data_IF_678558231231
#
_entry.id   IF_678558231231
#
_cell.length_a   1.000
_cell.length_b   1.000
_cell.length_c   1.000
_cell.angle_alpha   90.00
_cell.angle_beta   90.00
_cell.angle_gamma   90.00
#
_symmetry.space_group_name_H-M   'P 1'
#
loop_
_entity.id
_entity.type
_entity.pdbx_description
1 polymer ?
#
# COMPACT_ATOMS: atom_id res chain seq x y z
N UNK A 1 15.10 -7.05 -0.72
CA UNK A 1 14.22 -7.00 -0.63
C UNK A 1 14.05 -5.67 0.58
N UNK A 2 12.92 -4.56 1.21
CA UNK A 2 12.99 -3.88 1.98
C UNK A 2 13.67 -4.15 3.02
N UNK A 3 13.22 -5.37 3.48
CA UNK A 3 13.61 -5.34 5.31
C UNK A 3 14.71 -6.02 5.28
N UNK A 4 15.59 -6.46 4.49
CA UNK A 4 16.74 -6.82 4.50
C UNK A 4 17.89 -5.54 4.19
N UNK A 5 17.15 -4.43 3.86
CA UNK A 5 17.73 -2.99 4.02
C UNK A 5 17.55 -2.55 5.65
N UNK A 6 16.67 -3.19 6.29
CA UNK A 6 16.80 -2.44 7.73
C UNK A 6 14.90 -1.82 7.97
N UNK A 7 14.43 -1.82 6.92
CA UNK A 7 13.02 -1.19 6.85
C UNK A 7 12.29 -1.93 7.57
N UNK A 8 11.39 -1.57 7.98
CA UNK A 8 10.29 -2.37 8.83
C UNK A 8 8.67 -2.10 8.13
N UNK A 9 7.91 -3.63 7.57
CA UNK A 9 7.24 -3.98 7.46
C UNK A 9 5.73 -4.20 8.15
N UNK A 10 4.86 -4.36 7.68
CA UNK A 10 3.87 -4.89 8.68
C UNK A 10 3.73 -6.53 8.80
N UNK A 11 5.12 -7.34 8.08
CA UNK A 11 5.18 -8.52 7.63
C UNK A 11 5.41 -9.22 9.59
N UNK A 12 4.35 -10.66 9.45
CA UNK A 12 4.35 -11.19 10.64
C UNK A 12 5.86 -11.67 11.07
N UNK A 13 6.32 -11.76 11.92
CA UNK A 13 7.94 -12.31 12.79
C UNK A 13 9.13 -11.55 12.56
N UNK A 14 8.70 -10.22 12.08
CA UNK A 14 9.92 -9.23 11.73
C UNK A 14 10.03 -8.53 12.98
N UNK A 15 11.32 -8.81 13.04
CA UNK A 15 12.30 -8.16 14.23
C UNK A 15 11.92 -6.51 14.16
N UNK A 16 11.42 -6.02 15.30
CA UNK A 16 11.67 -4.37 15.17
C UNK A 16 13.03 -3.46 16.23
N UNK A 17 13.56 -3.05 15.66
CA UNK A 17 14.23 -2.82 16.78
C UNK A 17 13.91 -2.08 18.34
N UNK A 18 13.86 -2.82 19.34
CA UNK A 18 12.86 -2.51 20.84
C UNK A 18 13.26 -0.96 21.14
N UNK A 19 14.77 -0.74 20.65
CA UNK A 19 15.05 0.94 21.27
C UNK A 19 14.65 1.92 20.77
N UNK A 20 14.21 1.66 19.56
CA UNK A 20 13.73 2.65 18.55
C UNK A 20 12.12 2.27 18.19
N UNK A 21 11.37 3.22 18.59
CA UNK A 21 9.88 2.22 18.62
C UNK A 21 9.26 3.16 17.23
N UNK A 22 10.54 4.37 16.41
CA UNK A 22 9.62 4.77 15.61
C UNK A 22 9.46 4.20 14.48
N UNK A 23 8.04 4.04 13.92
CA UNK A 23 8.06 3.08 12.67
C UNK A 23 8.73 3.48 11.34
N UNK A 24 9.65 2.93 10.83
CA UNK A 24 10.61 3.49 9.28
C UNK A 24 9.35 2.20 8.63
N UNK A 25 10.08 2.70 6.65
CA UNK A 25 9.67 1.47 5.91
C UNK A 25 8.01 1.34 5.37
N UNK A 26 7.44 0.82 5.33
CA UNK A 26 6.04 0.17 4.44
C UNK A 26 5.50 -0.61 6.15
N UNK A 27 4.79 1.08 6.57
CA UNK A 27 3.91 0.77 8.05
C UNK A 27 2.71 0.66 7.79
N UNK A 28 1.86 0.44 6.74
CA UNK A 28 0.03 0.62 6.52
C UNK A 28 0.06 -0.62 5.28
N UNK A 29 -1.07 -0.84 5.14
CA UNK A 29 -1.62 -1.44 3.88
C UNK A 29 -1.41 -1.19 2.86
N UNK A 30 -1.54 -1.85 1.58
CA UNK A 30 -1.49 -1.55 0.30
C UNK A 30 -2.02 -0.99 -0.26
N UNK A 31 -3.63 -0.66 0.24
CA UNK A 31 -4.60 0.19 -0.07
C UNK A 31 -5.83 -0.58 0.21
N UNK A 32 -7.35 0.12 -0.16
CA UNK A 32 -8.67 -0.25 0.58
C UNK A 32 -9.61 0.07 -0.95
N UNK A 33 -10.59 -0.24 -0.89
CA UNK A 33 -11.98 -0.03 -1.65
C UNK A 33 -12.19 1.60 -1.22
N UNK A 34 -12.86 1.48 -2.88
CA UNK A 34 -13.28 3.05 -3.24
C UNK A 34 -14.54 3.16 -3.69
N UNK A 35 -15.40 3.82 -2.99
CA UNK A 35 -16.81 4.19 -4.27
C UNK A 35 -17.13 5.55 -4.00
N UNK A 36 -18.29 5.45 -2.69
CA UNK A 36 -19.34 6.31 -2.02
C UNK A 36 -18.10 6.75 -0.86
N UNK A 37 -17.67 6.04 -0.23
CA UNK A 37 -16.45 6.59 0.81
C UNK A 37 -15.00 6.80 0.25
N UNK A 38 -14.37 7.61 0.87
CA UNK A 38 -12.86 6.95 0.35
C UNK A 38 -12.20 5.83 0.77
N UNK A 39 -12.71 5.58 2.23
CA UNK A 39 -12.56 4.05 2.85
C UNK A 39 -13.44 3.21 2.53
N UNK A 40 -13.40 2.25 1.86
CA UNK A 40 -14.80 1.41 1.95
C UNK A 40 -13.84 0.06 1.59
N UNK A 41 -14.78 -1.25 2.10
CA UNK A 41 -14.14 -2.21 1.71
C UNK A 41 -14.02 -2.27 0.02
N UNK A 42 -12.69 -3.71 -0.57
CA UNK A 42 -12.57 -4.44 0.09
C UNK A 42 -10.80 -3.39 0.87
N UNK A 43 -10.62 -4.01 2.24
CA UNK A 43 -9.23 -3.87 2.41
C UNK A 43 -8.03 -4.46 2.04
N UNK A 44 -7.41 -3.99 1.44
CA UNK A 44 -6.30 -4.62 0.55
C UNK A 44 -5.03 -4.44 2.02
N UNK A 45 -4.99 -5.48 2.35
CA UNK A 45 -3.82 -5.40 3.59
C UNK A 45 -3.24 -7.15 3.89
N UNK A 46 -2.64 -7.29 4.96
CA UNK A 46 -2.46 -8.34 5.36
C UNK A 46 -3.19 -9.15 6.02
N UNK A 47 -4.46 -7.98 6.73
CA UNK A 47 -5.43 -8.73 7.52
C UNK A 47 -6.74 -8.84 6.43
N UNK A 48 -6.81 -8.58 4.97
CA UNK A 48 -7.35 -8.48 4.35
C UNK A 48 -7.64 -10.11 3.94
N UNK A 49 -9.14 -10.08 4.14
CA UNK A 49 -9.82 -11.59 4.13
C UNK A 49 -10.21 -12.10 3.45
N UNK A 50 -10.82 -11.82 2.06
CA UNK A 50 -11.64 -11.79 1.03
C UNK A 50 -10.75 -11.25 -0.19
N UNK A 51 -11.12 -12.11 -1.31
CA UNK A 51 -10.50 -12.25 -2.27
C UNK A 51 -11.08 -11.05 -2.91
N UNK A 52 -10.71 -10.56 -4.34
CA UNK A 52 -10.82 -8.94 -5.11
C UNK A 52 -12.46 -9.72 -5.94
N UNK A 53 -13.09 -9.37 -6.39
CA UNK A 53 -14.42 -9.47 -7.15
C UNK A 53 -14.27 -8.43 -8.54
N UNK A 54 -14.80 -8.81 -9.60
CA UNK A 54 -14.92 -8.32 -10.69
C UNK A 54 -15.91 -7.50 -10.25
N UNK A 55 -15.74 -6.14 -10.22
CA UNK A 55 -16.40 -4.92 -10.12
C UNK A 55 -15.97 -4.15 -8.97
N UNK A 56 -14.73 -4.68 -7.97
CA UNK A 56 -14.00 -3.88 -7.03
C UNK A 56 -13.54 -2.74 -7.81
N UNK A 57 -13.17 -1.38 -7.02
CA UNK A 57 -12.33 -0.66 -6.87
C UNK A 57 -11.42 0.01 -6.09
N UNK A 58 -10.75 -0.30 -6.54
CA UNK A 58 -9.39 -0.70 -4.91
C UNK A 58 -8.03 0.25 -5.43
N UNK A 59 -7.62 1.07 -4.28
CA UNK A 59 -6.18 1.77 -4.63
C UNK A 59 -5.09 0.58 -4.16
N UNK A 60 -4.24 1.30 -4.82
CA UNK A 60 -2.49 0.13 -5.12
C UNK A 60 -1.70 1.48 -4.32
N UNK A 61 -1.35 1.56 -3.32
CA UNK A 61 -0.59 2.50 -3.12
C UNK A 61 0.83 2.15 -1.85
N UNK A 62 1.86 1.11 -2.74
CA UNK A 62 3.05 1.06 -1.21
C UNK A 62 3.90 2.58 -0.89
N UNK A 63 4.11 2.37 0.38
CA UNK A 63 4.95 3.85 0.90
C UNK A 63 6.02 3.13 1.43
N UNK A 64 6.97 3.86 1.50
CA UNK A 64 8.21 4.18 2.25
C UNK A 64 8.43 5.04 3.20
N UNK A 65 8.39 5.50 4.25
CA UNK A 65 9.05 6.29 5.24
C UNK A 65 10.11 6.38 5.91
N UNK A 66 10.92 7.14 6.10
CA UNK A 66 11.82 7.58 6.99
C UNK A 66 11.81 8.79 7.75
N UNK A 67 11.42 8.72 9.10
CA UNK A 67 11.30 10.00 9.25
C UNK A 67 12.19 10.98 9.91
N UNK A 68 14.02 10.99 9.26
CA UNK A 68 14.72 11.54 9.36
C UNK A 68 15.37 11.93 7.75
N UNK A 69 14.67 11.52 7.08
CA UNK A 69 14.33 12.09 5.74
C UNK A 69 13.09 12.69 4.30
N UNK A 70 12.18 11.46 4.60
CA UNK A 70 11.14 12.06 4.05
C UNK A 70 10.29 10.53 3.87
N UNK A 71 8.86 10.71 2.76
CA UNK A 71 8.09 9.57 2.48
C UNK A 71 7.99 9.76 1.29
N UNK A 72 7.77 8.29 0.40
CA UNK A 72 7.41 8.04 -1.23
C UNK A 72 6.50 7.23 -1.21
N UNK A 73 5.15 7.78 -1.42
CA UNK A 73 4.23 6.64 -2.34
C UNK A 73 3.46 7.22 -3.64
N UNK A 74 3.49 6.17 -4.05
CA UNK A 74 3.08 5.98 -5.25
C UNK A 74 1.39 5.49 -5.44
N UNK A 75 0.52 5.92 -5.70
CA UNK A 75 -0.62 5.50 -5.26
C UNK A 75 -1.85 5.74 -6.91
N UNK A 76 -2.44 4.27 -7.22
CA UNK A 76 -3.02 4.38 -8.47
C UNK A 76 -4.37 3.33 -8.05
N UNK A 77 -5.81 4.26 -8.69
CA UNK A 77 -6.76 3.49 -8.46
C UNK A 77 -6.91 2.45 -9.27
N UNK A 78 -7.26 1.40 -9.16
CA UNK A 78 -7.72 0.05 -9.82
C UNK A 78 -9.11 -0.46 -10.17
N UNK A 79 -9.84 -0.83 -11.27
CA UNK A 79 -11.15 -1.46 -11.41
C UNK A 79 -10.94 -2.98 -11.56
N UNK A 80 -11.30 -3.58 -11.04
CA UNK A 80 -11.20 -5.56 -11.17
C UNK A 80 -12.17 -5.29 -11.83
N UNK A 81 -10.99 -6.62 -13.60
CA UNK A 81 -12.54 -6.50 -14.93
C UNK A 81 -12.02 -8.59 -14.46
N UNK A 82 -12.91 -9.28 -15.20
CA UNK A 82 -12.87 -10.42 -15.55
C UNK A 82 -11.62 -11.90 -16.09
N UNK A 83 -10.78 -10.87 -16.51
CA UNK A 83 -9.27 -10.84 -16.55
C UNK A 83 -8.16 -10.15 -16.10
N UNK A 84 -8.51 -9.32 -15.49
CA UNK A 84 -7.03 -8.55 -14.41
C UNK A 84 -7.53 -7.13 -13.73
N UNK A 85 -7.24 -6.19 -14.28
CA UNK A 85 -7.74 -5.22 -13.61
C UNK A 85 -7.42 -3.96 -14.54
N UNK A 86 -8.15 -2.75 -14.76
CA UNK A 86 -7.80 -1.89 -15.34
C UNK A 86 -7.67 -0.83 -14.33
N UNK A 87 -6.42 0.00 -14.92
CA UNK A 87 -6.00 1.27 -14.18
C UNK A 87 -6.81 2.54 -14.47
N UNK A 88 -7.76 3.15 -13.89
CA UNK A 88 -8.23 4.35 -14.02
C UNK A 88 -7.39 5.65 -13.75
N UNK A 89 -6.26 5.81 -13.33
CA UNK A 89 -5.17 6.76 -12.91
C UNK A 89 -4.38 6.95 -14.00
N UNK A 90 -4.27 8.11 -14.26
CA UNK A 90 -3.16 8.18 -15.33
C UNK A 90 -2.31 9.64 -15.33
N UNK A 91 -2.40 9.47 -13.75
CA UNK A 91 -0.95 10.28 -13.44
C UNK A 91 0.76 9.52 -13.94
N UNK A 92 1.45 10.76 -14.32
CA UNK A 92 3.03 10.14 -14.37
C UNK A 92 3.45 9.74 -13.01
N UNK A 93 3.86 8.01 -13.38
CA UNK A 93 4.67 7.28 -12.29
C UNK A 93 5.97 7.66 -12.12
N UNK A 94 6.97 8.78 -13.03
CA UNK A 94 8.07 8.93 -12.61
C UNK A 94 8.00 10.24 -11.90
N UNK A 95 9.32 9.95 -10.96
CA UNK A 95 9.72 11.93 -10.43
C UNK A 95 9.99 12.88 -11.36
N UNK A 96 9.04 13.35 -11.23
CA UNK A 96 9.31 15.08 -11.82
C UNK A 96 9.91 15.81 -10.71
N UNK A 97 11.09 16.65 -11.02
CA UNK A 97 11.63 17.67 -10.09
C UNK A 97 11.51 19.31 -10.80
#
# INVERSE_FOLDING_TARGET
>A
MIWEAGYDTLRPGQKKDPRDPTPRGFIHGTGHGVGLEIHEMPGISQRGIKPLIVGDVVTVEPGIYDPAIGGVRLEDMLLITPDGARDLTNAPRELVV
#
